data_IF_633384691809
#
_entry.id   IF_633384691809
#
_cell.length_a   1.000
_cell.length_b   1.000
_cell.length_c   1.000
_cell.angle_alpha   90.00
_cell.angle_beta   90.00
_cell.angle_gamma   90.00
#
_symmetry.space_group_name_H-M   'P 1'
#
loop_
_entity.id
_entity.type
_entity.pdbx_description
1 polymer ?
#
# COMPACT_ATOMS: atom_id res chain seq x y z
N UNK A 1 -3.02 31.17 -10.35
CA UNK A 1 -3.77 30.06 -9.79
C UNK A 1 -3.41 29.12 -9.01
N UNK A 2 -4.44 28.91 -7.94
CA UNK A 2 -3.66 27.84 -6.87
C UNK A 2 -4.72 26.64 -6.79
N UNK A 3 -4.01 25.59 -7.16
CA UNK A 3 -5.02 24.28 -7.23
C UNK A 3 -3.78 23.49 -5.98
N UNK A 4 -4.80 22.42 -5.09
CA UNK A 4 -4.31 22.10 -4.03
C UNK A 4 -3.12 21.14 -4.36
N UNK A 5 -2.16 21.29 -3.52
CA UNK A 5 -1.28 20.67 -3.85
C UNK A 5 -1.93 19.11 -3.09
N UNK A 6 -1.23 17.43 -3.47
CA UNK A 6 -2.02 16.59 -2.80
C UNK A 6 -0.95 16.16 -1.24
N UNK A 7 0.04 16.71 -1.19
CA UNK A 7 0.52 17.22 0.42
C UNK A 7 -0.37 17.84 1.43
N UNK A 8 -1.53 18.60 0.88
CA UNK A 8 -2.51 19.39 1.63
C UNK A 8 -3.80 18.79 1.14
N UNK A 9 -4.08 17.77 0.71
CA UNK A 9 -5.41 16.93 0.62
C UNK A 9 -6.01 16.58 1.80
N UNK A 10 -7.94 16.54 1.47
CA UNK A 10 -7.96 16.09 2.37
C UNK A 10 -8.90 15.37 2.29
N UNK A 11 -8.46 14.79 0.45
CA UNK A 11 -9.27 13.98 0.27
C UNK A 11 -9.08 12.61 0.04
N UNK A 12 -9.74 11.54 0.16
CA UNK A 12 -9.48 9.94 0.76
C UNK A 12 -9.12 9.70 -0.74
N UNK A 13 -7.86 9.52 -0.93
CA UNK A 13 -7.28 9.68 -2.30
C UNK A 13 -6.19 8.28 -2.06
N UNK A 14 -5.90 7.16 -2.97
CA UNK A 14 -5.78 6.24 -3.10
C UNK A 14 -3.74 6.60 -3.68
N UNK A 15 -3.08 5.72 -2.36
CA UNK A 15 -1.50 6.07 -3.06
C UNK A 15 -0.79 4.56 -2.82
N UNK A 16 0.39 4.49 -3.23
CA UNK A 16 0.75 3.69 -3.24
C UNK A 16 2.15 3.44 -2.49
N UNK A 17 2.38 2.41 -1.80
CA UNK A 17 3.52 2.15 -0.44
C UNK A 17 4.18 1.43 -0.67
N UNK A 18 5.39 2.37 -0.42
CA UNK A 18 6.91 1.39 -0.71
C UNK A 18 6.89 0.47 0.95
N UNK A 19 6.80 -1.07 0.46
CA UNK A 19 7.51 -1.97 2.26
C UNK A 19 8.45 -2.19 2.05
N UNK A 20 8.96 -2.93 3.23
CA UNK A 20 9.98 -4.02 3.45
C UNK A 20 9.55 -5.05 2.81
N UNK A 21 10.98 -5.69 2.09
CA UNK A 21 10.78 -7.45 1.95
C UNK A 21 10.11 -7.83 2.64
N UNK A 22 8.79 -9.10 1.96
CA UNK A 22 7.83 -9.58 2.75
C UNK A 22 6.93 -9.01 3.63
N UNK A 23 7.20 -7.88 3.92
CA UNK A 23 5.99 -7.18 5.28
C UNK A 23 4.57 -6.56 4.48
N UNK A 24 5.29 -6.96 2.97
CA UNK A 24 3.53 -6.21 2.71
C UNK A 24 1.93 -7.15 3.62
N UNK A 25 2.12 -7.99 3.43
CA UNK A 25 0.99 -8.33 4.68
C UNK A 25 0.54 -7.95 5.80
N UNK A 26 2.04 -7.96 6.74
CA UNK A 26 2.02 -7.09 7.87
C UNK A 26 1.84 -5.63 7.94
N UNK A 27 2.21 -4.89 7.03
CA UNK A 27 1.76 -3.43 7.19
C UNK A 27 0.75 -3.34 6.29
N UNK A 28 0.07 -4.47 5.56
CA UNK A 28 -1.42 -3.64 5.47
C UNK A 28 -2.61 -3.91 6.53
N UNK A 29 -2.31 -5.42 7.30
CA UNK A 29 -2.56 -5.62 8.36
C UNK A 29 -3.08 -4.29 9.76
N UNK A 30 -1.76 -3.77 9.51
CA UNK A 30 -1.32 -2.52 11.03
C UNK A 30 -2.08 -1.63 10.32
N UNK A 31 -2.01 -1.36 9.10
CA UNK A 31 -2.88 0.01 8.88
C UNK A 31 -3.98 -0.23 8.63
N UNK A 32 -4.67 -1.19 8.40
CA UNK A 32 -6.20 -1.77 8.26
C UNK A 32 -6.64 -1.81 10.10
N UNK A 33 -6.17 -2.21 11.01
CA UNK A 33 -6.04 -2.54 12.40
C UNK A 33 -5.92 -1.14 13.25
N UNK A 34 -4.80 -0.60 12.83
CA UNK A 34 -3.91 0.93 13.47
C UNK A 34 -4.86 1.95 13.46
N UNK A 35 -4.84 2.35 12.23
CA UNK A 35 -5.47 3.18 11.15
C UNK A 35 -6.76 3.37 10.37
N UNK A 36 -7.84 2.19 10.44
CA UNK A 36 -8.67 2.19 10.07
C UNK A 36 -8.96 2.63 8.57
N UNK A 37 -7.99 1.94 7.61
CA UNK A 37 -7.76 2.92 6.33
C UNK A 37 -8.42 1.66 5.56
N UNK A 38 -8.78 1.76 4.40
CA UNK A 38 -8.84 0.89 3.35
C UNK A 38 -7.30 0.67 2.89
N UNK A 39 -6.75 -0.73 2.67
CA UNK A 39 -5.75 -1.40 2.07
C UNK A 39 -5.93 -2.44 1.10
N UNK A 40 -5.50 -1.85 -0.07
CA UNK A 40 -5.50 -3.07 -1.08
C UNK A 40 -3.98 -3.65 -1.35
N UNK A 41 -4.09 -4.78 -0.65
CA UNK A 41 -3.12 -5.91 -0.72
C UNK A 41 -2.82 -6.96 -1.20
N UNK A 42 -2.89 -7.16 -2.90
CA UNK A 42 -3.55 -8.52 -3.63
C UNK A 42 -2.43 -9.77 -3.47
N UNK A 43 -3.30 -10.76 -3.92
CA UNK A 43 -2.14 -11.71 -3.18
C UNK A 43 -2.21 -12.64 -4.64
N UNK A 44 -1.00 -13.22 -5.01
CA UNK A 44 -1.33 -14.20 -6.29
C UNK A 44 -1.19 -15.59 -5.17
N UNK A 45 -1.99 -16.57 -5.84
CA UNK A 45 -2.14 -17.83 -5.27
C UNK A 45 -1.67 -19.05 -6.05
N UNK A 46 -0.91 -19.55 -5.73
CA UNK A 46 -0.30 -20.45 -7.45
C UNK A 46 -0.08 -22.07 -6.42
N UNK A 47 0.08 -23.25 -7.18
CA UNK A 47 0.27 -24.37 -6.85
C UNK A 47 2.33 -24.27 -7.61
N UNK A 48 2.73 -25.10 -6.51
CA UNK A 48 4.26 -25.56 -6.86
C UNK A 48 4.47 -27.21 -6.40
N UNK A 49 5.14 -27.99 -7.08
CA UNK A 49 5.13 -29.10 -7.12
C UNK A 49 6.67 -29.21 -6.17
N UNK A 50 6.13 -29.78 -5.13
CA UNK A 50 7.51 -29.79 -4.13
C UNK A 50 7.62 -31.40 -4.05
N UNK A 51 8.90 -31.20 -2.87
CA UNK A 51 9.20 -33.07 -2.52
C UNK A 51 7.97 -33.76 -2.02
N UNK A 52 7.31 -33.34 -1.34
CA UNK A 52 6.18 -33.22 -0.95
C UNK A 52 5.11 -33.89 -1.58
N UNK A 53 5.28 -33.41 -2.72
CA UNK A 53 3.94 -33.10 -3.80
C UNK A 53 3.58 -31.65 -4.02
N UNK A 54 1.97 -31.23 -4.40
CA UNK A 54 1.85 -30.11 -4.80
C UNK A 54 1.26 -29.30 -3.55
N UNK A 55 2.10 -28.29 -3.67
CA UNK A 55 1.21 -26.93 -2.83
C UNK A 55 0.85 -25.98 -2.67
N UNK A 56 0.03 -25.62 -2.09
CA UNK A 56 -0.34 -23.82 -2.34
C UNK A 56 0.57 -22.86 -1.89
N UNK A 57 1.02 -22.16 -2.79
CA UNK A 57 1.64 -20.71 -2.05
C UNK A 57 0.88 -19.37 -2.29
N UNK A 58 1.34 -18.63 -1.45
CA UNK A 58 0.42 -16.95 -2.06
C UNK A 58 2.04 -16.24 -1.56
N UNK A 59 1.76 -15.13 -2.99
CA UNK A 59 2.93 -13.82 -2.53
C UNK A 59 1.88 -12.72 -2.67
N UNK A 60 2.74 -11.66 -2.27
CA UNK A 60 2.42 -10.22 -3.55
C UNK A 60 2.28 -10.11 -4.53
N UNK A 61 1.33 -9.78 -5.13
CA UNK A 61 0.95 -9.59 -5.93
C UNK A 61 2.05 -8.68 -6.35
N UNK A 62 2.31 -7.40 -6.08
CA UNK A 62 2.94 -6.42 -5.98
C UNK A 62 4.21 -6.36 -5.24
N UNK A 63 5.09 -7.69 -5.39
CA UNK A 63 6.69 -7.45 -4.17
C UNK A 63 6.64 -6.09 -3.69
N UNK A 64 6.71 -5.95 -2.51
CA UNK A 64 7.63 -4.78 -2.13
C UNK A 64 6.27 -3.48 -2.04
N UNK A 65 5.26 -3.16 -2.40
CA UNK A 65 4.15 -2.60 -2.39
C UNK A 65 2.58 -2.79 -2.33
N UNK A 66 2.45 -2.04 -1.67
CA UNK A 66 0.72 -2.02 -1.17
C UNK A 66 0.26 -0.83 -1.42
N UNK A 67 -1.32 -0.65 -1.57
CA UNK A 67 -1.87 0.48 -1.65
C UNK A 67 -3.01 0.72 -0.53
N UNK A 68 -3.39 2.39 -0.16
CA UNK A 68 -3.86 2.22 0.92
C UNK A 68 -4.26 3.73 0.57
N UNK A 69 -6.00 3.89 1.25
CA UNK A 69 -6.36 5.36 0.75
C UNK A 69 -6.49 6.29 1.81
N UNK A 70 -6.51 7.29 2.13
CA UNK A 70 -6.11 8.04 2.92
C UNK A 70 -6.00 9.71 2.48
N UNK A 71 -6.23 11.04 3.58
CA UNK A 71 -6.36 12.21 3.04
C UNK A 71 -4.64 12.37 3.58
N UNK A 72 -4.15 13.05 2.64
CA UNK A 72 -2.71 12.67 2.62
C UNK A 72 -2.36 13.96 4.09
N UNK A 73 -2.75 14.67 4.15
CA UNK A 73 -2.88 16.38 5.10
C UNK A 73 -2.53 15.49 6.33
N UNK A 74 -3.69 14.95 6.30
CA UNK A 74 -4.08 14.25 7.87
C UNK A 74 -3.47 13.28 8.52
N UNK A 75 -3.20 12.13 7.35
CA UNK A 75 -2.57 10.80 7.95
C UNK A 75 -1.33 10.33 6.87
N UNK A 76 -1.04 11.06 6.13
CA UNK A 76 0.92 10.66 5.67
C UNK A 76 1.50 10.14 6.61
N UNK A 77 2.22 11.19 7.71
CA UNK A 77 2.94 10.56 8.52
C UNK A 77 3.09 9.57 9.74
N UNK A 78 1.47 9.50 10.09
CA UNK A 78 1.50 8.12 10.50
C UNK A 78 1.66 6.62 9.83
N UNK A 79 0.81 7.08 8.05
CA UNK A 79 1.48 5.76 7.47
C UNK A 79 2.84 5.73 7.18
N UNK A 80 3.58 7.07 6.79
CA UNK A 80 4.75 6.82 6.57
C UNK A 80 5.52 6.04 7.78
N UNK A 81 4.78 6.36 8.74
CA UNK A 81 6.03 5.15 10.11
C UNK A 81 5.53 4.07 10.84
N UNK A 82 4.32 3.61 10.01
CA UNK A 82 4.00 2.24 10.21
C UNK A 82 4.37 1.81 10.15
N UNK A 83 4.72 0.15 10.75
CA UNK A 83 5.37 -0.51 10.93
C UNK A 83 5.20 -1.66 9.65
N UNK A 84 6.62 -1.65 8.92
CA UNK A 84 6.69 -2.48 7.48
C UNK A 84 6.54 -1.37 6.12
N UNK A 85 6.03 0.06 6.52
CA UNK A 85 6.09 0.72 5.24
C UNK A 85 7.84 1.18 5.42
N UNK A 86 8.01 1.68 4.46
CA UNK A 86 9.41 2.32 4.23
C UNK A 86 8.95 3.82 3.09
N UNK A 87 8.10 3.95 2.77
CA UNK A 87 7.80 5.76 2.00
C UNK A 87 6.21 4.95 1.53
N UNK A 88 5.81 6.56 1.22
CA UNK A 88 4.44 6.63 0.36
C UNK A 88 5.39 7.11 -1.23
N UNK A 89 5.11 6.54 -1.86
CA UNK A 89 6.02 6.61 -3.25
C UNK A 89 5.52 7.67 -3.81
N UNK A 90 6.36 8.50 -4.49
CA UNK A 90 5.66 9.78 -5.83
C UNK A 90 7.39 10.38 -6.09
N UNK A 91 7.34 11.68 -6.89
CA UNK A 91 8.24 11.92 -7.69
C UNK A 91 8.12 13.43 -7.43
N UNK A 92 9.57 13.88 -7.74
CA UNK A 92 9.72 15.22 -6.98
C UNK A 92 9.28 15.90 -5.65
N UNK A 93 9.46 15.23 -5.10
CA UNK A 93 8.48 15.56 -3.39
C UNK A 93 7.12 15.49 -3.09
N UNK A 94 6.42 15.02 -4.54
CA UNK A 94 5.23 14.86 -4.20
C UNK A 94 4.87 13.54 -4.57
N UNK A 95 3.58 13.17 -3.61
CA UNK A 95 2.88 11.50 -3.57
C UNK A 95 2.38 11.45 -4.80
N UNK A 96 2.22 9.77 -5.61
CA UNK A 96 1.50 9.91 -6.88
C UNK A 96 0.52 9.10 -6.36
N UNK A 97 -1.04 9.66 -6.65
CA UNK A 97 -2.12 9.68 -6.59
C UNK A 97 -2.32 8.42 -7.69
N UNK A 98 -2.49 6.90 -7.06
CA UNK A 98 -3.35 6.04 -8.02
C UNK A 98 -4.95 6.11 -8.10
N UNK A 99 -4.91 5.82 -9.68
CA UNK A 99 -6.59 5.89 -10.03
C UNK A 99 -7.27 4.65 -9.09
N UNK A 100 -8.61 4.74 -9.18
CA UNK A 100 -9.08 4.42 -8.33
C UNK A 100 -9.63 3.64 -9.19
N UNK A 101 -9.82 3.37 -10.32
CA UNK A 101 -9.59 2.38 -11.75
C UNK A 101 -8.76 1.32 -11.81
N UNK A 102 -7.74 1.46 -11.02
CA UNK A 102 -6.56 0.79 -10.77
C UNK A 102 -6.85 -0.37 -9.90
N UNK A 103 -7.23 -0.06 -9.18
CA UNK A 103 -7.47 -0.77 -7.61
C UNK A 103 -8.43 -1.53 -7.47
N UNK A 104 -9.26 -1.18 -8.35
CA UNK A 104 -10.45 -2.18 -8.87
C UNK A 104 -11.94 -1.54 -9.12
#
# INVERSE_FOLDING_TARGET
MAYSSVIESTELLWFCLKTQPKHEKLAAQLLRAQADLEVFSPLLRFQRVTVSGKKWFEEALFPGYIFARFPYCTHARLVASSMGVNKVVGFGGEPAVVEDKIIG
#
